data_IF_263807006597
#
_entry.id   IF_263807006597
#
_cell.length_a   1.000
_cell.length_b   1.000
_cell.length_c   1.000
_cell.angle_alpha   90.00
_cell.angle_beta   90.00
_cell.angle_gamma   90.00
#
_symmetry.space_group_name_H-M   'P 1'
#
loop_
_entity.id
_entity.type
_entity.pdbx_description
1 polymer ?
#
# COMPACT_ATOMS: atom_id res chain seq x y z
N UNK A 1 37.96 -48.45 8.42
CA UNK A 1 38.09 -49.17 6.98
C UNK A 1 36.42 -49.40 6.59
N UNK A 2 36.51 -48.82 5.16
CA UNK A 2 36.43 -48.00 4.41
C UNK A 2 35.97 -47.00 3.70
N UNK A 3 36.63 -45.90 3.37
CA UNK A 3 35.64 -44.93 1.98
C UNK A 3 35.18 -45.45 1.38
N UNK A 4 34.10 -44.71 1.03
CA UNK A 4 33.36 -44.47 -0.28
C UNK A 4 32.08 -43.04 -0.14
N UNK A 5 32.29 -42.06 -0.82
CA UNK A 5 31.22 -41.29 -1.29
C UNK A 5 31.23 -41.72 -3.06
N UNK A 6 30.11 -41.53 -3.77
CA UNK A 6 29.03 -40.26 -3.82
C UNK A 6 27.70 -40.53 -4.10
N UNK A 7 27.17 -39.58 -3.95
CA UNK A 7 26.15 -38.79 -5.38
C UNK A 7 25.07 -39.69 -6.03
N UNK A 8 23.63 -39.18 -6.10
CA UNK A 8 22.80 -39.09 -6.97
C UNK A 8 21.09 -39.44 -6.65
N UNK A 9 20.24 -38.73 -6.62
CA UNK A 9 18.94 -38.94 -7.55
C UNK A 9 18.54 -37.12 -7.27
N UNK A 10 18.22 -36.68 -8.60
CA UNK A 10 18.13 -35.41 -8.69
C UNK A 10 16.30 -35.59 -8.42
N UNK A 11 15.74 -33.85 -8.48
CA UNK A 11 15.55 -32.94 -9.42
C UNK A 11 15.03 -31.53 -8.83
N UNK A 12 16.16 -30.67 -8.34
CA UNK A 12 15.08 -29.43 -8.08
C UNK A 12 15.78 -28.71 -9.17
N UNK A 13 14.05 -28.10 -9.78
CA UNK A 13 14.35 -27.31 -10.98
C UNK A 13 14.68 -26.28 -10.81
N UNK A 14 15.99 -25.68 -10.83
CA UNK A 14 16.32 -24.68 -11.11
C UNK A 14 15.17 -23.50 -11.57
N UNK A 15 15.58 -22.61 -11.15
CA UNK A 15 15.17 -20.82 -11.05
C UNK A 15 16.39 -20.18 -10.87
N UNK A 16 17.51 -20.13 -10.78
CA UNK A 16 18.51 -19.32 -10.61
C UNK A 16 19.10 -18.67 -11.73
N UNK A 17 18.12 -17.37 -12.01
CA UNK A 17 18.26 -16.35 -12.68
C UNK A 17 16.97 -15.25 -12.62
N UNK A 18 17.65 -14.07 -11.49
CA UNK A 18 17.63 -12.82 -11.76
C UNK A 18 17.97 -12.10 -10.12
N UNK A 19 19.59 -11.97 -9.98
CA UNK A 19 19.78 -11.53 -8.71
C UNK A 19 20.73 -10.29 -9.32
N UNK A 20 20.01 -9.67 -10.53
CA UNK A 20 20.66 -8.32 -10.84
C UNK A 20 19.60 -7.15 -10.69
N UNK A 21 18.55 -7.20 -10.24
CA UNK A 21 17.33 -6.81 -10.24
C UNK A 21 16.78 -6.18 -9.11
N UNK A 22 16.55 -6.95 -7.83
CA UNK A 22 16.33 -7.06 -7.02
C UNK A 22 16.37 -5.41 -5.78
N UNK A 23 17.62 -4.87 -6.00
CA UNK A 23 18.86 -4.14 -5.41
C UNK A 23 18.12 -2.54 -6.46
N UNK A 24 17.85 -2.52 -7.39
CA UNK A 24 17.79 -1.48 -8.78
C UNK A 24 16.29 -1.23 -9.00
N UNK A 25 15.48 -2.18 -8.64
CA UNK A 25 14.19 -2.68 -8.23
C UNK A 25 13.37 -1.83 -7.00
N UNK A 26 14.16 -2.34 -5.62
CA UNK A 26 14.01 -1.66 -4.40
C UNK A 26 13.96 -0.27 -4.77
N UNK A 27 15.07 0.34 -5.20
CA UNK A 27 15.54 2.15 -5.78
C UNK A 27 14.64 2.64 -6.39
N UNK A 28 13.68 1.62 -7.52
CA UNK A 28 12.89 2.07 -7.56
C UNK A 28 11.55 2.20 -7.04
N UNK A 29 11.16 1.37 -6.76
CA UNK A 29 10.21 1.20 -6.04
C UNK A 29 10.13 2.14 -4.47
N UNK A 30 11.21 2.28 -3.96
CA UNK A 30 11.39 3.84 -3.06
C UNK A 30 10.70 5.36 -3.65
N UNK A 31 11.45 5.37 -5.01
CA UNK A 31 11.42 6.62 -5.32
C UNK A 31 10.07 6.38 -5.64
N UNK A 32 9.51 5.95 -6.48
CA UNK A 32 7.94 5.90 -6.95
C UNK A 32 6.82 5.92 -5.69
N UNK A 33 7.29 5.14 -4.92
CA UNK A 33 6.48 5.11 -3.46
C UNK A 33 6.39 6.11 -2.27
N UNK A 34 7.39 7.30 -2.50
CA UNK A 34 7.72 8.49 -1.88
C UNK A 34 6.43 9.12 -0.97
N UNK A 35 5.64 9.08 -2.24
CA UNK A 35 3.97 10.22 -2.40
C UNK A 35 3.09 9.51 -1.52
N UNK A 36 3.22 7.89 -1.53
CA UNK A 36 2.08 7.30 -0.86
C UNK A 36 2.58 7.90 0.89
N UNK A 37 3.94 7.67 1.51
CA UNK A 37 4.15 8.80 2.71
C UNK A 37 4.17 9.63 3.24
N UNK A 38 3.92 10.66 1.92
CA UNK A 38 3.60 12.18 1.64
C UNK A 38 2.36 12.49 2.22
N UNK A 39 1.57 11.76 1.04
CA UNK A 39 0.13 11.45 1.45
C UNK A 39 -0.16 11.26 2.89
N UNK A 40 -0.11 9.85 3.39
CA UNK A 40 -0.42 9.60 4.41
C UNK A 40 0.27 10.39 6.33
N UNK A 41 1.43 10.89 5.39
CA UNK A 41 1.60 12.20 6.50
C UNK A 41 0.63 13.34 6.52
N UNK A 42 0.64 13.85 5.93
CA UNK A 42 -0.70 14.86 5.67
C UNK A 42 -2.02 14.37 6.12
N UNK A 43 -2.25 13.48 5.72
CA UNK A 43 -3.65 12.70 6.03
C UNK A 43 -3.57 12.50 7.85
N UNK A 44 -2.67 12.53 7.92
CA UNK A 44 -2.42 12.33 9.70
C UNK A 44 -2.23 13.30 10.33
N UNK A 45 -1.82 14.65 10.11
CA UNK A 45 -2.07 15.68 10.68
C UNK A 45 -3.44 15.85 11.15
N UNK A 46 -4.43 15.60 10.44
CA UNK A 46 -5.75 15.96 10.63
C UNK A 46 -6.36 14.60 11.31
N UNK A 47 -6.20 13.79 10.85
CA UNK A 47 -7.04 12.18 11.30
C UNK A 47 -5.88 11.58 12.58
N UNK A 48 -6.27 11.65 13.65
CA UNK A 48 -5.78 10.87 14.52
C UNK A 48 -5.92 9.95 14.95
N UNK A 49 -5.29 8.72 15.47
CA UNK A 49 -5.63 7.20 15.74
C UNK A 49 -6.08 6.36 14.36
N UNK A 50 -6.68 6.71 13.20
CA UNK A 50 -7.25 5.87 12.31
C UNK A 50 -6.24 5.89 11.08
N UNK A 51 -5.34 5.02 11.40
CA UNK A 51 -3.94 4.52 10.46
C UNK A 51 -4.69 3.53 9.30
N UNK A 52 -4.91 2.54 9.68
CA UNK A 52 -5.99 1.70 8.64
C UNK A 52 -7.23 1.91 7.79
N UNK A 53 -7.69 3.25 8.30
CA UNK A 53 -8.61 4.10 7.51
C UNK A 53 -7.94 4.84 6.14
N UNK A 54 -6.90 5.57 6.61
CA UNK A 54 -6.47 6.34 5.70
C UNK A 54 -5.77 5.64 4.80
N UNK A 55 -5.09 4.43 5.52
CA UNK A 55 -4.50 3.37 4.72
C UNK A 55 -5.61 2.85 3.55
N UNK A 56 -6.71 2.59 3.67
CA UNK A 56 -7.17 1.95 2.85
C UNK A 56 -8.41 2.85 2.10
N UNK A 57 -8.09 4.04 2.43
CA UNK A 57 -8.30 5.48 1.59
C UNK A 57 -7.39 5.69 0.69
N UNK A 58 -6.06 5.62 0.64
CA UNK A 58 -5.35 5.58 -0.25
C UNK A 58 -4.86 4.65 -1.75
N UNK A 59 -5.37 3.73 -1.05
CA UNK A 59 -5.29 1.92 -1.84
C UNK A 59 -6.45 2.23 -3.36
N UNK A 60 -7.65 2.75 -2.43
CA UNK A 60 -9.02 2.59 -3.56
C UNK A 60 -8.90 4.20 -4.23
N UNK A 61 -8.07 4.84 -3.91
CA UNK A 61 -7.41 6.08 -4.43
C UNK A 61 -6.78 5.53 -5.75
N UNK A 62 -5.53 4.74 -5.40
CA UNK A 62 -4.43 4.78 -6.22
C UNK A 62 -4.70 3.06 -7.22
N UNK A 63 -5.90 3.01 -7.09
CA UNK A 63 -6.26 1.08 -7.88
C UNK A 63 -7.61 1.76 -8.53
N UNK A 64 -7.90 2.91 -8.44
CA UNK A 64 -9.31 3.57 -9.27
C UNK A 64 -10.47 2.98 -8.48
N UNK A 65 -10.57 2.65 -7.12
CA UNK A 65 -11.62 1.51 -6.30
C UNK A 65 -12.49 2.64 -5.51
N UNK A 66 -13.82 2.09 -5.96
CA UNK A 66 -14.98 2.80 -4.55
C UNK A 66 -14.69 2.24 -3.23
N UNK A 67 -14.67 2.90 -2.37
CA UNK A 67 -14.64 2.86 -0.84
C UNK A 67 -16.04 2.73 0.04
N UNK A 68 -16.91 1.90 0.80
CA UNK A 68 -17.57 2.19 1.23
C UNK A 68 -17.35 1.89 2.84
N UNK A 69 -17.58 3.44 3.53
CA UNK A 69 -17.02 3.45 5.08
C UNK A 69 -17.91 3.74 6.03
N UNK A 70 -17.84 2.00 6.63
CA UNK A 70 -19.19 1.55 7.57
C UNK A 70 -18.57 2.00 9.00
N UNK A 71 -19.40 2.10 9.79
CA UNK A 71 -19.23 2.24 11.34
C UNK A 71 -20.34 3.30 12.09
N UNK A 72 -19.64 3.67 13.30
CA UNK A 72 -20.59 4.17 14.19
C UNK A 72 -19.97 5.91 13.54
N UNK A 73 -21.15 6.80 13.88
CA UNK A 73 -20.88 8.63 14.33
C UNK A 73 -20.16 9.27 14.93
N UNK A 74 -19.11 9.90 14.15
CA UNK A 74 -17.96 10.39 15.05
C UNK A 74 -16.48 10.35 14.98
N UNK A 75 -16.62 9.18 14.17
CA UNK A 75 -15.41 8.51 13.41
C UNK A 75 -14.41 9.02 12.21
N UNK A 76 -14.45 10.64 12.37
CA UNK A 76 -13.68 11.45 11.43
C UNK A 76 -14.21 10.71 10.15
N UNK A 77 -15.37 9.79 9.61
CA UNK A 77 -15.31 9.73 8.33
C UNK A 77 -14.97 10.53 6.73
N UNK A 78 -16.11 11.47 7.38
CA UNK A 78 -16.13 12.89 6.50
C UNK A 78 -14.88 13.85 6.57
N UNK A 79 -14.78 13.86 7.49
CA UNK A 79 -13.06 14.59 7.58
C UNK A 79 -11.67 13.62 6.78
N UNK A 80 -11.78 12.75 7.10
CA UNK A 80 -11.09 11.54 6.24
C UNK A 80 -11.37 12.09 4.68
N UNK A 81 -12.57 11.79 4.06
CA UNK A 81 -12.32 12.10 3.08
C UNK A 81 -12.35 13.46 2.18
N UNK A 82 -12.73 14.61 3.13
CA UNK A 82 -12.63 15.66 2.61
C UNK A 82 -11.16 15.94 2.71
N UNK A 83 -10.26 15.50 3.63
CA UNK A 83 -8.84 15.41 3.98
C UNK A 83 -8.04 14.97 2.79
N UNK A 84 -8.31 13.43 2.28
CA UNK A 84 -7.79 12.94 1.22
C UNK A 84 -8.06 14.09 -0.13
N UNK A 85 -9.39 14.44 -0.42
CA UNK A 85 -9.68 14.87 -1.52
C UNK A 85 -8.71 16.60 -1.21
N UNK A 86 -8.95 17.48 -0.18
CA UNK A 86 -7.99 18.47 -0.72
C UNK A 86 -6.48 18.01 -0.61
N UNK A 87 -6.01 16.93 -0.02
CA UNK A 87 -4.26 16.60 -0.16
C UNK A 87 -3.92 16.58 -1.30
N UNK A 88 -4.69 16.03 -2.02
CA UNK A 88 -4.82 15.40 -3.92
C UNK A 88 -4.96 16.42 -5.01
N UNK A 89 -5.82 17.30 -4.34
CA UNK A 89 -6.42 18.66 -4.87
C UNK A 89 -7.92 18.05 -5.90
N UNK A 90 -8.29 16.96 -5.07
CA UNK A 90 -9.47 16.47 -5.59
C UNK A 90 -10.51 17.55 -5.90
N UNK A 91 -11.87 17.05 -6.55
CA UNK A 91 -13.19 17.71 -6.31
C UNK A 91 -13.73 16.71 -5.12
N UNK A 92 -14.27 17.40 -4.02
CA UNK A 92 -15.06 16.65 -2.65
C UNK A 92 -16.86 16.94 -3.51
N UNK A 93 -17.79 15.68 -3.48
CA UNK A 93 -18.90 16.29 -3.80
C UNK A 93 -19.73 15.11 -2.77
N UNK A 94 -20.52 16.09 -1.56
CA UNK A 94 -21.43 14.89 -0.56
C UNK A 94 -22.94 15.11 -1.51
N UNK A 95 -23.26 13.40 -1.81
CA UNK A 95 -24.86 13.16 -1.63
C UNK A 95 -25.45 12.83 -0.73
N UNK A 96 -26.24 13.24 -0.27
CA UNK A 96 -27.16 12.19 0.77
C UNK A 96 -28.38 11.90 0.04
N UNK A 97 -28.69 10.72 0.94
CA UNK A 97 -29.87 10.12 0.33
C UNK A 97 -30.67 10.22 1.28
N UNK A 98 -31.88 10.98 0.90
CA UNK A 98 -33.13 10.89 1.56
C UNK A 98 -34.22 10.20 2.10
#
# INVERSE_FOLDING_TARGET
MDEITPQSEAAVPETTAQNMDIKELNEKIQKESSFVDLLSLEMSKVIVGQKYMVERLIIGLLSDGHILLEGVPGLAKTLAIKTLASTVHANFSRIQFT
#
